data_IF_049355690914
#
_entry.id   IF_049355690914
#
_cell.length_a   1.000
_cell.length_b   1.000
_cell.length_c   1.000
_cell.angle_alpha   90.00
_cell.angle_beta   90.00
_cell.angle_gamma   90.00
#
_symmetry.space_group_name_H-M   'P 1'
#
loop_
_entity.id
_entity.type
_entity.pdbx_description
1 polymer ?
#
# COMPACT_ATOMS: atom_id res chain seq x y z
N UNK A 1 5.91 10.85 8.70
CA UNK A 1 6.95 10.22 8.36
C UNK A 1 8.31 11.18 9.15
N UNK A 2 9.18 10.46 9.66
CA UNK A 2 10.83 11.11 9.94
C UNK A 2 11.30 12.69 8.91
N UNK A 3 11.18 12.38 7.57
CA UNK A 3 11.94 12.97 7.25
C UNK A 3 10.39 14.95 6.87
N UNK A 4 8.95 14.33 6.66
CA UNK A 4 8.13 15.43 6.98
C UNK A 4 8.22 16.10 7.84
N UNK A 5 8.55 15.01 8.85
CA UNK A 5 8.46 15.88 10.74
C UNK A 5 9.89 16.92 11.08
N UNK A 6 10.58 16.47 9.67
CA UNK A 6 12.38 17.80 9.69
C UNK A 6 11.88 18.52 9.03
N UNK A 7 11.20 18.60 7.60
CA UNK A 7 10.77 19.45 6.64
C UNK A 7 10.23 21.03 7.84
N UNK A 8 8.90 19.75 8.23
CA UNK A 8 8.21 21.26 9.12
C UNK A 8 8.92 21.64 10.69
N UNK A 9 9.65 21.58 10.64
CA UNK A 9 10.75 21.30 12.02
C UNK A 9 12.28 22.90 11.20
N UNK A 10 12.17 22.26 9.89
CA UNK A 10 12.94 23.46 9.03
C UNK A 10 12.06 25.02 8.58
N UNK A 11 10.82 24.79 8.46
CA UNK A 11 9.67 25.99 8.12
C UNK A 11 9.88 26.94 9.32
N UNK A 12 9.33 25.85 10.39
CA UNK A 12 9.58 26.60 11.58
C UNK A 12 10.51 27.48 12.21
N UNK A 13 11.85 27.17 11.85
CA UNK A 13 13.28 27.60 12.11
C UNK A 13 13.06 29.03 11.20
N UNK A 14 12.63 28.61 9.90
CA UNK A 14 13.05 29.45 9.03
C UNK A 14 12.02 30.75 9.21
N UNK A 15 10.93 30.49 10.14
CA UNK A 15 9.94 31.41 10.54
C UNK A 15 10.72 32.13 11.35
N UNK A 16 11.14 31.11 12.70
CA UNK A 16 12.05 32.23 13.63
C UNK A 16 12.85 33.09 13.25
N UNK A 17 14.01 32.88 12.12
CA UNK A 17 14.94 33.54 11.68
C UNK A 17 14.21 34.92 10.93
N UNK A 18 13.13 34.95 10.78
CA UNK A 18 12.53 35.85 9.70
C UNK A 18 12.28 37.11 10.80
N UNK A 19 11.80 36.64 11.77
CA UNK A 19 11.52 37.59 13.08
C UNK A 19 13.05 37.98 13.89
N UNK A 20 14.05 37.23 14.10
CA UNK A 20 14.94 37.29 15.02
C UNK A 20 16.15 37.98 14.12
N UNK A 21 15.77 37.47 12.91
CA UNK A 21 17.29 38.31 12.12
C UNK A 21 18.51 37.61 12.47
N UNK A 22 19.95 38.40 12.88
CA UNK A 22 20.79 38.09 13.11
C UNK A 22 21.06 37.17 14.43
N UNK A 23 19.78 37.10 14.95
CA UNK A 23 19.84 36.57 16.84
C UNK A 23 19.60 35.28 16.75
N UNK A 24 18.96 35.14 15.42
CA UNK A 24 18.77 33.36 14.98
C UNK A 24 20.53 32.69 14.37
N UNK A 25 21.43 33.04 14.64
CA UNK A 25 22.83 32.82 14.29
C UNK A 25 22.75 30.85 14.78
N UNK A 26 22.39 30.96 16.34
CA UNK A 26 22.68 30.01 17.20
C UNK A 26 21.91 28.51 16.24
N UNK A 27 20.97 28.62 15.61
CA UNK A 27 20.07 27.50 14.99
C UNK A 27 20.43 27.30 13.75
N UNK A 28 21.20 27.90 13.01
CA UNK A 28 22.49 26.96 12.04
C UNK A 28 22.46 25.85 12.14
N UNK A 29 23.41 25.22 13.33
CA UNK A 29 23.64 24.19 13.42
C UNK A 29 22.77 22.97 13.60
N UNK A 30 21.32 23.15 14.35
CA UNK A 30 20.50 22.30 14.11
C UNK A 30 19.72 22.37 12.86
N UNK A 31 19.78 23.61 12.25
CA UNK A 31 19.02 23.53 10.50
C UNK A 31 19.96 22.55 9.77
N UNK A 32 21.34 22.58 9.73
CA UNK A 32 22.35 21.27 9.45
C UNK A 32 22.08 20.42 9.25
N UNK A 33 21.48 19.94 10.57
CA UNK A 33 21.45 18.98 11.07
C UNK A 33 20.03 17.99 10.66
N UNK A 34 18.71 18.96 10.47
CA UNK A 34 17.77 18.57 10.24
C UNK A 34 17.60 18.34 8.36
N UNK A 35 18.78 19.05 7.99
CA UNK A 35 18.39 19.20 6.51
C UNK A 35 19.35 17.30 5.76
N UNK A 36 20.03 16.92 6.91
CA UNK A 36 20.65 15.89 5.96
C UNK A 36 19.86 14.86 5.66
N UNK A 37 18.69 14.56 6.34
CA UNK A 37 17.58 13.46 5.63
C UNK A 37 16.94 13.81 4.27
N UNK A 38 16.76 15.19 3.92
CA UNK A 38 16.23 15.56 2.60
C UNK A 38 17.60 15.77 1.92
N UNK A 39 19.13 16.15 2.23
CA UNK A 39 19.81 15.83 1.51
C UNK A 39 20.17 14.57 0.69
N UNK A 40 20.29 13.69 1.68
CA UNK A 40 20.37 12.41 1.47
C UNK A 40 19.31 11.95 0.52
N UNK A 41 18.14 12.03 0.95
CA UNK A 41 17.34 11.51 -0.53
C UNK A 41 17.46 12.42 -1.37
N UNK A 42 18.00 13.62 -1.59
CA UNK A 42 17.68 14.46 -2.79
C UNK A 42 19.31 13.37 -3.46
N UNK A 43 19.94 13.06 -2.70
CA UNK A 43 21.19 12.54 -3.30
C UNK A 43 20.88 11.02 -4.42
N UNK A 44 19.81 10.26 -3.27
CA UNK A 44 19.29 9.21 -3.70
C UNK A 44 18.68 9.12 -4.93
N UNK A 45 17.40 10.23 -4.65
CA UNK A 45 16.82 10.53 -6.20
C UNK A 45 17.40 11.00 -7.19
N UNK A 46 18.39 11.99 -7.13
CA UNK A 46 19.49 12.36 -7.95
C UNK A 46 19.85 11.37 -8.73
N UNK A 47 20.82 10.22 -8.03
CA UNK A 47 21.27 9.01 -8.30
C UNK A 47 20.37 8.21 -9.58
N UNK A 48 18.97 8.10 -8.93
CA UNK A 48 17.56 7.26 -9.86
C UNK A 48 17.83 8.17 -11.16
N UNK A 49 17.34 9.34 -11.43
CA UNK A 49 17.49 9.70 -12.33
C UNK A 49 18.57 9.83 -13.43
N UNK A 50 19.57 9.91 -12.74
CA UNK A 50 20.88 9.93 -13.44
C UNK A 50 21.22 9.04 -14.18
N UNK A 51 20.95 7.63 -13.59
CA UNK A 51 20.99 6.66 -14.09
C UNK A 51 20.43 6.15 -14.75
N UNK A 52 18.80 6.47 -15.04
CA UNK A 52 17.94 6.16 -15.86
C UNK A 52 17.70 4.50 -15.76
N UNK A 53 18.26 4.03 -14.57
CA UNK A 53 17.57 2.33 -14.81
C UNK A 53 16.58 1.88 -14.09
N UNK A 54 15.87 1.43 -15.38
CA UNK A 54 14.19 0.62 -15.16
C UNK A 54 14.01 -0.69 -14.11
N UNK A 55 13.81 -0.32 -12.87
CA UNK A 55 13.46 -1.93 -12.19
C UNK A 55 12.68 -2.87 -12.76
N UNK A 56 12.89 -3.87 -12.79
CA UNK A 56 11.49 -4.57 -13.62
C UNK A 56 10.49 -4.75 -12.88
N UNK A 57 10.01 -4.78 -11.64
CA UNK A 57 9.01 -4.76 -11.27
C UNK A 57 8.43 -5.54 -10.99
N UNK A 58 8.87 -7.07 -10.70
CA UNK A 58 8.44 -8.33 -10.49
C UNK A 58 7.86 -8.59 -9.62
N UNK A 59 8.31 -8.57 -8.06
CA UNK A 59 6.81 -8.47 -7.16
C UNK A 59 6.48 -7.15 -7.15
N UNK A 60 7.14 -5.89 -7.57
CA UNK A 60 6.25 -4.63 -6.96
C UNK A 60 6.05 -3.96 -8.48
N UNK A 61 4.82 -4.43 -9.00
CA UNK A 61 3.63 -5.26 -8.65
C UNK A 61 3.36 -5.96 -9.83
N UNK A 62 4.34 -6.45 -10.40
CA UNK A 62 3.43 -7.55 -11.95
C UNK A 62 3.03 -9.10 -11.09
N UNK A 63 3.97 -9.00 -9.80
CA UNK A 63 3.05 -10.26 -9.33
C UNK A 63 1.43 -10.30 -8.66
N UNK A 64 1.23 -9.20 -8.17
CA UNK A 64 -0.18 -9.00 -8.14
C UNK A 64 -1.09 -9.07 -9.24
N UNK A 65 -0.43 -8.37 -10.80
CA UNK A 65 -1.13 -8.17 -11.65
C UNK A 65 -1.10 -9.62 -12.15
N UNK A 66 -0.19 -10.76 -12.02
CA UNK A 66 -0.40 -12.44 -12.59
C UNK A 66 -1.34 -12.81 -11.65
N UNK A 67 -1.39 -12.27 -10.53
CA UNK A 67 -2.48 -13.24 -9.35
C UNK A 67 -3.78 -12.69 -10.12
N UNK A 68 -4.77 -11.55 -10.32
CA UNK A 68 -5.84 -11.39 -11.36
C UNK A 68 -6.48 -12.14 -11.54
N UNK A 69 -5.89 -13.05 -12.92
CA UNK A 69 -6.34 -13.98 -13.67
C UNK A 69 -6.59 -15.30 -12.97
N UNK A 70 -5.95 -16.02 -12.00
CA UNK A 70 -5.87 -16.49 -11.49
C UNK A 70 -7.02 -16.60 -10.14
N UNK A 71 -7.19 -15.52 -9.86
CA UNK A 71 -8.41 -14.91 -8.60
C UNK A 71 -9.37 -15.28 -9.30
N UNK A 72 -9.73 -14.44 -10.37
CA UNK A 72 -10.61 -14.26 -11.05
C UNK A 72 -11.51 -16.03 -11.92
N UNK A 73 -10.66 -16.85 -12.37
CA UNK A 73 -10.84 -18.05 -12.21
C UNK A 73 -11.64 -18.88 -10.92
N UNK A 74 -10.97 -18.86 -9.86
CA UNK A 74 -11.44 -19.10 -8.55
C UNK A 74 -12.51 -18.77 -8.21
N UNK A 75 -12.69 -17.34 -8.01
CA UNK A 75 -14.17 -16.52 -7.69
C UNK A 75 -15.21 -16.92 -8.48
N UNK A 76 -14.92 -16.89 -9.84
CA UNK A 76 -15.89 -17.76 -10.89
C UNK A 76 -16.25 -18.94 -10.72
N UNK A 77 -15.44 -19.98 -9.99
CA UNK A 77 -16.12 -20.93 -9.67
C UNK A 77 -17.25 -20.95 -8.27
N UNK A 78 -16.99 -19.55 -7.52
CA UNK A 78 -17.99 -19.77 -6.93
C UNK A 78 -18.97 -18.63 -6.66
N UNK A 79 -19.10 -17.76 -8.02
CA UNK A 79 -20.23 -16.74 -8.47
C UNK A 79 -21.47 -16.84 -7.53
N UNK A 80 -21.67 -16.12 -7.57
CA UNK A 80 -23.36 -15.53 -6.59
C UNK A 80 -24.01 -15.07 -7.30
N UNK A 81 -25.46 -14.30 -8.12
CA UNK A 81 -25.64 -14.03 -8.70
C UNK A 81 -26.10 -12.27 -8.33
N UNK A 82 -26.23 -12.26 -6.42
CA UNK A 82 -25.99 -11.02 -6.02
C UNK A 82 -24.79 -10.48 -5.53
N UNK A 83 -23.54 -10.51 -6.04
CA UNK A 83 -22.57 -10.61 -6.56
C UNK A 83 -21.57 -9.80 -7.70
N UNK A 84 -21.05 -9.16 -7.46
CA UNK A 84 -20.31 -8.49 -8.96
C UNK A 84 -18.71 -7.99 -8.69
N UNK A 85 -17.80 -9.26 -9.22
CA UNK A 85 -16.33 -9.25 -9.22
C UNK A 85 -15.99 -8.44 -10.45
N UNK A 86 -14.97 -6.93 -10.09
CA UNK A 86 -14.57 -6.73 -10.95
C UNK A 86 -13.09 -6.46 -10.28
N UNK A 87 -11.86 -6.80 -11.35
CA UNK A 87 -10.67 -7.05 -11.85
C UNK A 87 -10.16 -5.80 -11.83
N UNK A 88 -9.43 -5.00 -11.70
CA UNK A 88 -8.82 -3.83 -11.90
C UNK A 88 -7.17 -3.94 -11.86
N UNK A 89 -6.66 -3.70 -12.70
CA UNK A 89 -5.27 -3.31 -13.11
C UNK A 89 -4.82 -1.80 -13.02
N UNK A 90 -4.63 -0.78 -11.94
CA UNK A 90 -4.27 0.61 -11.90
C UNK A 90 -3.02 0.82 -12.86
N UNK A 91 -2.90 1.72 -12.97
CA UNK A 91 -1.68 2.55 -13.76
C UNK A 91 -1.07 3.40 -12.69
N UNK A 92 -0.02 4.37 -12.65
CA UNK A 92 0.86 5.63 -11.97
C UNK A 92 0.37 5.14 -10.52
N UNK A 93 0.93 4.07 -10.07
CA UNK A 93 0.53 3.64 -8.61
C UNK A 93 2.00 4.46 -7.66
N UNK A 94 2.88 4.50 -8.43
CA UNK A 94 4.43 4.89 -8.24
C UNK A 94 4.34 7.09 -7.93
N UNK A 95 3.10 7.11 -8.77
CA UNK A 95 2.80 8.57 -8.90
C UNK A 95 2.18 8.86 -8.34
N UNK A 96 1.90 8.20 -7.25
CA UNK A 96 0.94 9.08 -5.89
C UNK A 96 -0.23 8.28 -6.09
N UNK A 97 -0.53 7.12 -6.21
CA UNK A 97 -1.86 6.32 -6.75
C UNK A 97 -2.96 6.99 -7.34
N UNK A 98 -2.06 7.49 -8.96
CA UNK A 98 -2.78 8.00 -9.32
C UNK A 98 -3.79 7.87 -10.75
N UNK A 99 -3.88 6.37 -10.50
CA UNK A 99 -4.62 5.66 -11.58
C UNK A 99 -6.28 5.18 -10.23
N UNK A 100 -5.97 4.58 -9.23
CA UNK A 100 -6.66 4.02 -8.08
C UNK A 100 -7.60 5.81 -8.19
N UNK A 101 -6.90 6.68 -7.77
CA UNK A 101 -7.68 8.23 -7.57
C UNK A 101 -8.51 8.60 -8.47
N UNK A 102 -7.71 8.06 -10.04
CA UNK A 102 -9.04 8.92 -10.88
C UNK A 102 -10.21 7.59 -11.29
N UNK A 103 -9.48 6.07 -11.32
CA UNK A 103 -11.03 5.37 -10.72
C UNK A 103 -11.81 5.80 -9.99
N UNK A 104 -11.61 5.99 -8.45
CA UNK A 104 -12.11 6.49 -7.04
C UNK A 104 -12.88 7.72 -7.90
N UNK A 105 -12.62 9.11 -8.68
CA UNK A 105 -13.95 9.74 -9.61
C UNK A 105 -14.34 8.88 -9.67
N UNK A 106 -14.27 8.15 -11.22
CA UNK A 106 -15.03 7.77 -12.38
C UNK A 106 -16.42 7.18 -11.96
N UNK A 107 -15.64 5.96 -10.99
CA UNK A 107 -16.65 5.34 -10.00
C UNK A 107 -18.05 6.00 -9.87
N UNK A 108 -17.73 7.06 -8.88
CA UNK A 108 -18.96 7.68 -8.42
C UNK A 108 -19.44 8.39 -9.36
N UNK A 109 -18.89 9.13 -10.20
CA UNK A 109 -19.24 10.27 -10.93
C UNK A 109 -20.07 9.42 -12.30
N UNK A 110 -19.53 8.57 -12.86
CA UNK A 110 -20.03 7.96 -14.01
C UNK A 110 -20.50 6.53 -13.80
N UNK A 111 -20.64 5.91 -12.94
CA UNK A 111 -20.26 4.58 -13.15
C UNK A 111 -21.79 4.34 -11.41
N UNK A 112 -21.97 5.01 -10.86
CA UNK A 112 -22.80 5.51 -9.65
C UNK A 112 -22.62 3.93 -8.80
N UNK A 113 -21.43 3.55 -9.02
CA UNK A 113 -21.01 2.65 -7.73
C UNK A 113 -21.05 3.17 -6.06
N UNK A 114 -21.93 2.93 -5.56
CA UNK A 114 -22.17 3.76 -4.09
C UNK A 114 -20.81 2.93 -3.34
N UNK A 115 -20.16 3.95 -2.32
CA UNK A 115 -19.46 3.05 -1.56
C UNK A 115 -19.72 2.58 -0.60
N UNK A 116 -21.21 2.66 0.00
CA UNK A 116 -21.86 1.68 1.21
C UNK A 116 -21.73 -0.13 0.32
N UNK A 117 -22.05 -0.13 -0.78
CA UNK A 117 -22.15 -1.38 -1.80
C UNK A 117 -20.47 -1.94 -2.29
N UNK A 118 -19.86 -1.20 -2.16
CA UNK A 118 -18.58 -1.46 -2.48
C UNK A 118 -17.20 -1.50 -1.88
N UNK A 119 -16.39 -2.64 -2.18
CA UNK A 119 -15.28 -2.84 -1.23
C UNK A 119 -14.03 -3.34 -1.65
N UNK A 120 -13.06 -2.83 -1.86
CA UNK A 120 -11.84 -3.00 -2.39
C UNK A 120 -10.78 -4.35 -1.56
N UNK A 121 -10.42 -4.93 -2.18
CA UNK A 121 -9.29 -5.44 -1.55
C UNK A 121 -8.06 -5.48 -2.54
N UNK A 122 -6.59 -4.63 -2.48
CA UNK A 122 -5.61 -4.57 -3.07
C UNK A 122 -4.98 -5.50 -2.48
N UNK A 123 -3.76 -6.02 -3.59
CA UNK A 123 -3.05 -7.16 -4.13
C UNK A 123 -1.70 -6.12 -4.32
N UNK A 124 -0.65 -6.58 -3.30
CA UNK A 124 0.49 -5.58 -3.56
C UNK A 124 2.06 -6.15 -3.17
N UNK A 125 2.92 -6.92 -4.37
CA UNK A 125 3.48 -7.30 -3.60
C UNK A 125 3.50 -8.40 -3.24
N UNK A 126 3.15 -9.58 -3.84
CA UNK A 126 2.50 -11.04 -3.29
C UNK A 126 3.72 -11.90 -2.87
N UNK A 127 4.92 -12.10 -3.46
CA UNK A 127 6.20 -12.99 -4.21
C UNK A 127 7.07 -12.95 -2.89
N UNK A 128 7.51 -11.85 -2.28
CA UNK A 128 8.56 -12.34 -1.17
C UNK A 128 8.22 -11.44 -0.21
N UNK A 129 8.46 -11.94 0.93
CA UNK A 129 8.34 -12.07 2.72
C UNK A 129 7.74 -12.30 2.73
N UNK A 130 6.75 -12.36 4.36
CA UNK A 130 5.02 -12.66 4.70
C UNK A 130 4.14 -12.30 4.21
N UNK A 131 3.31 -12.67 4.18
CA UNK A 131 1.64 -11.87 3.86
C UNK A 131 1.22 -11.07 5.01
N UNK A 132 0.82 -10.21 4.73
CA UNK A 132 0.44 -9.06 5.56
C UNK A 132 -0.73 -8.14 5.51
N UNK A 133 -1.64 -8.57 6.26
CA UNK A 133 -2.66 -7.03 5.62
C UNK A 133 -3.09 -5.52 6.16
N UNK A 134 -2.87 -5.09 5.11
CA UNK A 134 -2.50 -3.34 5.96
C UNK A 134 -3.60 -3.07 6.55
N UNK A 135 -3.52 -2.42 8.29
CA UNK A 135 -4.23 -1.99 8.98
C UNK A 135 -4.00 -0.44 9.13
N UNK A 136 -3.25 0.18 8.71
CA UNK A 136 -3.04 1.94 8.40
C UNK A 136 -1.81 1.75 7.04
N UNK A 137 -2.09 2.89 6.48
CA UNK A 137 -1.53 3.10 5.55
C UNK A 137 -1.45 5.02 5.28
N UNK A 138 -0.16 5.45 4.08
CA UNK A 138 -0.38 7.17 4.02
C UNK A 138 0.57 7.63 3.80
N UNK A 139 1.22 8.45 2.86
CA UNK A 139 2.36 9.33 3.05
C UNK A 139 2.39 10.49 4.06
N UNK A 140 1.67 10.81 4.52
CA UNK A 140 1.57 12.14 4.62
C UNK A 140 0.57 12.21 6.44
N UNK A 141 -0.50 11.22 6.17
CA UNK A 141 -1.66 11.07 7.33
C UNK A 141 -1.36 9.72 7.05
N UNK A 142 -1.83 8.78 8.30
CA UNK A 142 -1.93 7.89 7.96
C UNK A 142 -3.55 7.41 8.24
N UNK A 143 -3.92 6.12 7.43
CA UNK A 143 -5.30 6.48 6.37
C UNK A 143 -5.57 5.26 7.41
N UNK A 144 -6.68 4.89 8.08
CA UNK A 144 -6.75 3.32 9.16
C UNK A 144 -7.89 2.77 8.14
N UNK A 145 -7.59 1.52 7.76
CA UNK A 145 -8.38 0.18 7.13
C UNK A 145 -9.65 0.41 8.03
N UNK A 146 -10.91 0.33 7.84
CA UNK A 146 -12.31 -0.13 8.52
C UNK A 146 -12.50 -1.12 9.03
N UNK A 147 -12.34 -1.10 10.12
CA UNK A 147 -12.48 -2.23 11.71
C UNK A 147 -12.84 -3.18 11.17
N UNK A 148 -14.46 -3.15 10.78
CA UNK A 148 -14.85 -4.37 10.42
C UNK A 148 -13.95 -5.36 9.21
N UNK A 149 -12.91 -4.74 8.51
CA UNK A 149 -12.10 -5.53 7.16
C UNK A 149 -11.12 -6.03 8.13
N UNK A 150 -10.70 -5.37 8.82
CA UNK A 150 -9.45 -5.64 9.69
C UNK A 150 -9.73 -7.62 10.67
N UNK A 151 -11.12 -7.02 11.83
CA UNK A 151 -11.68 -7.84 11.93
C UNK A 151 -11.81 -9.22 11.04
N UNK A 152 -12.53 -9.24 10.03
CA UNK A 152 -12.46 -10.36 9.38
C UNK A 152 -11.25 -10.95 8.72
N UNK A 153 -10.48 -10.16 8.52
CA UNK A 153 -9.03 -10.87 8.37
C UNK A 153 -8.54 -11.78 9.24
N UNK A 154 -8.50 -11.16 10.95
CA UNK A 154 -7.81 -11.70 11.80
C UNK A 154 -8.99 -13.05 12.46
N UNK A 155 -10.55 -13.08 11.61
CA UNK A 155 -11.12 -14.24 12.09
C UNK A 155 -10.87 -15.31 10.90
N UNK A 156 -10.66 -14.55 10.02
CA UNK A 156 -9.96 -15.55 8.55
C UNK A 156 -8.89 -16.09 8.78
N UNK A 157 -7.58 -15.41 9.14
CA UNK A 157 -6.46 -15.79 9.81
C UNK A 157 -6.50 -17.49 11.43
N UNK A 158 -7.45 -17.19 12.14
CA UNK A 158 -7.35 -17.62 13.18
C UNK A 158 -8.66 -19.08 12.96
N UNK A 159 -9.53 -18.67 12.15
CA UNK A 159 -9.83 -20.06 11.17
C UNK A 159 -9.18 -21.30 11.17
N UNK A 160 -8.37 -21.12 10.43
CA UNK A 160 -7.15 -22.37 9.78
C UNK A 160 -5.45 -22.03 10.44
N UNK A 161 -5.44 -23.11 10.81
CA UNK A 161 -3.20 -22.90 11.46
C UNK A 161 -2.61 -21.95 10.38
N UNK A 162 -3.25 -22.52 8.99
CA UNK A 162 -2.20 -22.90 7.90
C UNK A 162 -1.85 -21.01 7.72
N UNK A 163 -2.94 -19.54 7.61
CA UNK A 163 -2.88 -18.50 8.23
C UNK A 163 -2.72 -18.06 9.18
N UNK A 164 -1.43 -18.65 10.56
CA UNK A 164 -1.03 -17.79 11.61
C UNK A 164 -0.81 -17.12 11.87
N UNK A 165 0.32 -17.04 10.50
CA UNK A 165 1.85 -16.04 10.51
C UNK A 165 1.26 -15.27 9.52
N UNK A 166 -0.10 -14.53 8.77
CA UNK A 166 -0.65 -14.04 8.31
C UNK A 166 -1.21 -12.96 9.27
N UNK A 167 -0.64 -11.67 9.58
CA UNK A 167 -1.03 -10.87 10.67
C UNK A 167 -1.22 -9.47 10.39
N UNK A 168 -1.84 -8.25 10.82
CA UNK A 168 -1.86 -7.30 10.31
C UNK A 168 -0.99 -6.41 10.76
N UNK A 169 -0.36 -5.42 9.69
CA UNK A 169 0.86 -4.44 9.32
C UNK A 169 0.29 -3.07 9.41
N UNK A 170 0.72 -2.37 10.00
CA UNK A 170 1.28 -0.25 10.22
C UNK A 170 2.17 -0.26 9.22
N UNK A 171 1.93 0.41 8.01
CA UNK A 171 2.45 0.64 7.39
C UNK A 171 3.25 2.39 7.57
N UNK A 172 4.52 2.33 7.88
CA UNK A 172 5.06 3.48 8.54
C UNK A 172 5.11 4.67 7.61
N UNK A 173 5.59 4.41 6.68
CA UNK A 173 5.18 5.64 4.95
C UNK A 173 5.00 4.96 4.17
N UNK A 174 4.36 5.46 3.24
CA UNK A 174 3.53 4.72 2.28
C UNK A 174 2.68 4.41 1.76
N UNK A 175 1.81 3.64 0.82
CA UNK A 175 0.46 3.41 1.22
C UNK A 175 0.34 2.45 -0.41
N UNK A 176 -0.92 1.77 -0.22
CA UNK A 176 -1.16 1.52 -1.96
C UNK A 176 -2.54 2.04 -2.48
N UNK A 177 -2.59 1.60 -3.87
CA UNK A 177 -4.11 2.07 -3.97
C UNK A 177 -5.24 2.43 -3.14
N UNK A 178 -5.43 1.35 -2.19
CA UNK A 178 -6.34 1.44 -1.14
C UNK A 178 -6.33 2.42 -0.55
N UNK A 179 -5.29 3.05 -0.31
CA UNK A 179 -5.13 4.59 0.41
C UNK A 179 -6.02 5.27 -0.02
N UNK A 180 -5.80 5.61 -1.66
CA UNK A 180 -6.59 6.49 -2.47
C UNK A 180 -7.84 6.46 -2.44
N UNK A 181 -8.56 5.01 -2.08
CA UNK A 181 -9.56 4.27 -2.46
C UNK A 181 -10.69 4.92 -1.17
N UNK A 182 -9.87 4.86 0.00
CA UNK A 182 -10.01 4.90 1.69
C UNK A 182 -10.57 6.61 1.69
N UNK A 183 -9.73 7.01 0.54
CA UNK A 183 -9.68 8.46 1.01
C UNK A 183 -11.13 9.29 0.74
N UNK A 184 -11.55 8.60 -0.66
CA UNK A 184 -12.94 8.80 -1.52
C UNK A 184 -14.34 8.12 -0.64
N UNK A 185 -14.13 7.27 0.25
CA UNK A 185 -15.31 7.05 1.48
C UNK A 185 -15.40 5.35 0.90
N UNK A 186 -14.70 5.04 -0.06
CA UNK A 186 -14.73 3.56 0.06
C UNK A 186 -13.93 2.42 0.85
N UNK A 187 -14.76 1.79 1.15
CA UNK A 187 -14.27 0.46 1.92
C UNK A 187 -12.93 -0.45 1.20
N UNK A 188 -12.13 -0.42 2.13
CA UNK A 188 -10.77 -1.39 1.25
C UNK A 188 -10.04 -2.00 2.34
N UNK A 189 -9.18 -2.87 1.57
CA UNK A 189 -8.14 -3.74 2.68
C UNK A 189 -6.98 -4.05 1.84
N UNK A 190 -5.89 -4.07 2.01
CA UNK A 190 -4.63 -4.28 0.87
C UNK A 190 -4.02 -5.34 1.45
N UNK A 191 -3.29 -6.52 0.53
CA UNK A 191 -2.73 -7.52 0.93
C UNK A 191 -1.26 -7.27 0.56
N UNK A 192 -0.56 -7.46 1.22
CA UNK A 192 0.89 -7.11 0.93
C UNK A 192 2.14 -8.15 1.70
N UNK A 193 3.15 -8.27 0.54
CA UNK A 193 4.29 -9.42 1.28
C UNK A 193 5.36 -8.51 1.84
N UNK A 194 5.71 -8.49 3.43
CA UNK A 194 6.90 -7.60 3.78
C UNK A 194 7.60 -8.35 5.06
N UNK A 195 9.25 -8.01 4.45
CA UNK A 195 10.01 -8.64 5.31
C UNK A 195 9.87 -7.88 6.94
N UNK A 196 10.10 -9.25 7.85
CA UNK A 196 10.05 -9.22 8.90
C UNK A 196 10.79 -8.41 9.49
N UNK A 197 12.22 -8.14 9.03
CA UNK A 197 13.24 -7.21 9.41
C UNK A 197 13.71 -6.08 9.10
N UNK A 198 12.91 -5.96 8.02
CA UNK A 198 12.86 -4.18 7.72
C UNK A 198 11.70 -3.72 7.40
N UNK A 199 10.22 -4.48 7.44
CA UNK A 199 9.26 -3.99 7.39
C UNK A 199 8.66 -3.40 6.03
N UNK A 200 9.41 -3.47 5.04
CA UNK A 200 9.58 -3.17 3.39
C UNK A 200 9.43 -4.57 2.27
N UNK A 201 8.93 -4.57 1.73
CA UNK A 201 8.92 -5.47 0.52
C UNK A 201 10.39 -6.12 0.23
N UNK A 202 10.71 -7.09 -0.21
CA UNK A 202 12.34 -7.60 -0.52
C UNK A 202 12.43 -7.07 -1.37
N UNK A 203 13.79 -6.71 -2.11
CA UNK A 203 13.87 -6.13 -3.69
C UNK A 203 13.47 -4.85 -3.76
N UNK A 204 12.57 -4.11 -2.76
CA UNK A 204 11.51 -3.04 -3.21
C UNK A 204 12.20 -1.88 -4.35
N UNK A 205 12.01 -1.22 -4.90
CA UNK A 205 12.26 -0.36 -5.78
C UNK A 205 13.85 -0.44 -6.37
N UNK A 206 14.43 -2.02 -6.52
CA UNK A 206 15.66 -2.41 -6.37
C UNK A 206 15.80 -3.16 -8.24
N UNK A 207 16.97 -3.02 -8.96
CA UNK A 207 16.88 -3.85 -10.28
C UNK A 207 16.93 -5.49 -9.84
N UNK A 208 17.00 -5.62 -8.85
CA UNK A 208 17.20 -7.32 -8.35
C UNK A 208 15.47 -7.67 -7.96
N UNK A 209 14.51 -6.66 -8.01
CA UNK A 209 13.21 -6.60 -8.45
C UNK A 209 12.35 -7.83 -9.64
N UNK A 210 13.36 -8.62 -10.00
CA UNK A 210 12.84 -10.05 -11.01
C UNK A 210 12.32 -10.79 -10.49
N UNK A 211 11.97 -11.86 -11.72
CA UNK A 211 11.10 -12.56 -11.82
C UNK A 211 11.93 -13.98 -10.82
N UNK A 212 13.67 -14.16 -10.93
CA UNK A 212 14.16 -14.98 -11.02
C UNK A 212 14.22 -14.95 -9.02
N UNK A 213 14.10 -13.68 -7.91
CA UNK A 213 13.72 -13.88 -7.18
C UNK A 213 12.00 -13.54 -6.23
N UNK A 214 11.47 -14.25 -7.27
CA UNK A 214 10.15 -14.16 -6.92
C UNK A 214 9.76 -15.95 -6.17
N UNK A 215 9.47 -16.01 -4.95
CA UNK A 215 9.05 -17.12 -4.30
C UNK A 215 7.59 -17.44 -4.36
N UNK A 216 7.49 -18.30 -5.42
CA UNK A 216 6.06 -18.39 -6.10
C UNK A 216 5.41 -19.42 -5.60
N UNK A 217 5.90 -19.64 -4.09
CA UNK A 217 4.80 -21.03 -2.93
C UNK A 217 4.23 -19.26 -2.55
N UNK A 218 4.94 -18.21 -2.21
CA UNK A 218 4.45 -17.12 -1.23
C UNK A 218 2.94 -16.43 -2.61
N UNK A 219 3.56 -16.18 -3.74
CA UNK A 219 2.29 -15.59 -4.66
C UNK A 219 1.23 -16.65 -4.46
N UNK A 220 1.29 -18.22 -4.43
CA UNK A 220 0.45 -19.19 -4.77
C UNK A 220 -0.45 -19.03 -2.75
N UNK A 221 0.26 -18.64 -2.17
CA UNK A 221 -0.28 -18.82 -1.10
C UNK A 221 -1.54 -17.68 -0.64
N UNK A 222 -0.53 -16.77 -1.40
CA UNK A 222 -1.04 -15.37 -0.75
C UNK A 222 -2.46 -15.15 -2.32
N UNK A 223 -2.25 -15.61 -3.15
CA UNK A 223 -3.62 -15.48 -4.10
C UNK A 223 -5.17 -16.82 -3.33
N UNK A 224 -4.36 -17.95 -2.47
CA UNK A 224 -5.27 -18.89 -1.72
C UNK A 224 -6.12 -17.67 -0.92
N UNK A 225 -5.18 -17.05 -0.05
CA UNK A 225 -5.62 -15.96 1.20
C UNK A 225 -6.89 -14.92 0.55
N UNK A 226 -6.15 -14.29 -0.36
CA UNK A 226 -7.00 -13.54 -1.22
C UNK A 226 -8.60 -13.70 -1.21
N UNK A 227 -8.25 -15.12 -2.04
CA UNK A 227 -9.59 -15.66 -2.69
C UNK A 227 -10.42 -15.69 -1.37
N UNK A 228 -10.07 -16.49 -0.02
CA UNK A 228 -10.67 -16.61 1.26
C UNK A 228 -11.09 -15.37 1.87
N UNK A 229 -10.43 -14.37 1.77
CA UNK A 229 -10.79 -13.16 2.74
C UNK A 229 -11.90 -12.76 1.41
N UNK A 230 -11.86 -12.89 0.04
CA UNK A 230 -13.12 -12.19 -0.69
C UNK A 230 -13.87 -12.98 -0.26
N UNK A 231 -13.95 -14.28 -0.21
CA UNK A 231 -15.56 -14.99 0.67
C UNK A 231 -15.71 -14.38 2.15
N UNK A 232 -15.05 -14.22 2.89
CA UNK A 232 -15.65 -13.59 4.02
C UNK A 232 -15.72 -12.18 4.26
N UNK A 233 -15.83 -11.54 2.99
CA UNK A 233 -15.77 -10.01 3.28
C UNK A 233 -17.68 -10.05 2.74
N UNK A 234 -17.62 -10.57 1.21
CA UNK A 234 -18.63 -11.02 0.39
C UNK A 234 -19.69 -11.46 1.51
N UNK A 235 -18.99 -12.49 2.26
CA UNK A 235 -20.40 -13.16 3.73
C UNK A 235 -20.61 -12.71 4.48
N UNK A 236 -19.92 -11.53 5.28
CA UNK A 236 -19.92 -10.31 6.16
C UNK A 236 -20.80 -9.35 5.83
N UNK A 237 -20.93 -9.18 4.26
CA UNK A 237 -21.31 -7.79 4.04
C UNK A 237 -22.70 -8.00 3.24
N UNK A 238 -23.20 -9.73 3.56
CA UNK A 238 -24.49 -10.00 2.75
C UNK A 238 -25.15 -10.31 4.61
N UNK A 239 -24.54 -10.44 5.49
CA UNK A 239 -24.57 -11.33 6.73
C UNK A 239 -25.33 -12.48 6.89
N UNK A 240 -24.44 -13.28 5.95
CA UNK A 240 -24.52 -14.56 5.76
C UNK A 240 -23.64 -15.54 7.04
#
# INVERSE_FOLDING_TARGET
SFMVATQFALAGIDAVKIVLGPFALPLRPLECLLTLPSALATVMNAQIVLKNEIVPGANDNLSACAALPVLAKRLRATQRDDVEYVFVVTGCEEASMGGADALGRVMKERWGWDPSDTVFVGLDGLGNGDLRFLQTEGEVCSISVPQWLIDTANELTASDPKYAEVTGFHVPVGGSDIAALLVKGYDGICLACVDPTTGAPRHYHMPTDDPDHLEMDKVMFSIEYAEKLVHAIVKRKLGL
#
